data_IF_497717712647
#
_entry.id   IF_497717712647
#
_cell.length_a   1.000
_cell.length_b   1.000
_cell.length_c   1.000
_cell.angle_alpha   90.00
_cell.angle_beta   90.00
_cell.angle_gamma   90.00
#
_symmetry.space_group_name_H-M   'P 1'
#
loop_
_entity.id
_entity.type
_entity.pdbx_description
1 polymer ?
#
# COMPACT_ATOMS: atom_id res chain seq x y z
N UNK A 1 -2.39 5.62 -3.59
CA UNK A 1 -2.62 5.51 -5.01
C UNK A 1 -3.59 6.31 -5.79
N UNK A 2 -4.60 6.71 -4.67
CA UNK A 2 -6.09 7.70 -5.10
C UNK A 2 -5.62 9.31 -5.73
N UNK A 3 -4.22 9.52 -4.68
CA UNK A 3 -3.78 10.96 -5.08
C UNK A 3 -3.24 11.10 -6.30
N UNK A 4 -2.96 10.24 -6.69
CA UNK A 4 -2.08 10.57 -7.96
C UNK A 4 -2.84 10.40 -9.37
N UNK A 5 -4.33 9.99 -9.17
CA UNK A 5 -5.04 9.78 -10.12
C UNK A 5 -5.38 11.45 -10.77
N UNK A 6 -5.06 11.45 -11.81
CA UNK A 6 -5.39 13.02 -12.46
C UNK A 6 -6.85 12.86 -13.29
N UNK A 7 -7.40 11.81 -14.35
CA UNK A 7 -8.51 11.30 -14.51
C UNK A 7 -9.05 10.10 -14.68
N UNK A 8 -10.06 10.02 -14.03
CA UNK A 8 -11.11 9.00 -14.51
C UNK A 8 -12.39 8.85 -15.51
N UNK A 9 -12.64 7.64 -16.09
CA UNK A 9 -13.81 7.63 -17.00
C UNK A 9 -14.74 6.10 -16.32
N UNK A 10 -15.78 6.55 -15.78
CA UNK A 10 -16.68 5.71 -15.15
C UNK A 10 -18.11 5.39 -16.11
N UNK A 11 -18.57 3.87 -16.36
CA UNK A 11 -19.66 3.63 -16.71
C UNK A 11 -20.85 3.52 -15.54
N UNK A 12 -21.70 4.20 -15.87
CA UNK A 12 -22.74 4.21 -15.23
C UNK A 12 -23.51 3.05 -15.56
N UNK A 13 -25.10 2.93 -14.45
CA UNK A 13 -25.88 1.85 -14.51
C UNK A 13 -26.64 2.21 -15.55
N UNK A 14 -26.99 3.50 -16.54
CA UNK A 14 -27.03 3.53 -17.70
C UNK A 14 -26.79 3.37 -19.07
N UNK A 15 -25.47 2.92 -19.01
CA UNK A 15 -24.11 2.70 -19.45
C UNK A 15 -24.07 3.74 -20.02
N UNK A 16 -24.06 5.05 -19.76
CA UNK A 16 -23.29 6.20 -20.02
C UNK A 16 -21.95 6.58 -19.63
N UNK A 17 -21.47 7.25 -20.19
CA UNK A 17 -19.60 7.60 -19.49
C UNK A 17 -19.38 8.44 -19.24
N UNK A 18 -18.70 9.04 -17.98
CA UNK A 18 -18.71 9.86 -17.34
C UNK A 18 -17.15 9.75 -16.96
N UNK A 19 -16.50 11.58 -17.69
CA UNK A 19 -15.39 11.99 -17.44
C UNK A 19 -15.40 12.63 -15.92
N UNK A 20 -14.18 12.19 -15.24
CA UNK A 20 -14.00 13.34 -14.01
C UNK A 20 -12.70 13.10 -13.98
N UNK A 21 -12.72 14.66 -13.23
CA UNK A 21 -11.09 15.39 -13.32
C UNK A 21 -11.27 16.45 -11.95
N UNK A 22 -10.37 16.57 -11.25
CA UNK A 22 -10.07 18.00 -10.51
C UNK A 22 -10.02 19.02 -11.25
N UNK A 23 -10.41 19.00 -12.12
CA UNK A 23 -10.54 20.79 -12.70
C UNK A 23 -12.17 21.33 -12.99
N UNK A 24 -12.47 20.29 -13.54
CA UNK A 24 -14.08 20.13 -13.76
C UNK A 24 -15.04 19.71 -12.67
N UNK A 25 -14.58 18.88 -12.04
CA UNK A 25 -15.64 18.42 -11.11
C UNK A 25 -14.86 17.56 -9.81
N UNK A 26 -14.40 18.65 -8.47
CA UNK A 26 -13.52 18.09 -7.88
C UNK A 26 -14.45 17.06 -6.74
N UNK A 27 -15.27 17.65 -6.29
CA UNK A 27 -16.49 16.84 -5.52
C UNK A 27 -16.72 15.31 -6.12
N UNK A 28 -16.95 15.09 -7.13
CA UNK A 28 -17.41 13.90 -8.08
C UNK A 28 -16.07 13.25 -7.97
N UNK A 29 -15.02 13.84 -8.24
CA UNK A 29 -13.55 13.28 -8.63
C UNK A 29 -13.67 12.50 -7.91
N UNK A 30 -13.45 13.71 -6.58
CA UNK A 30 -13.17 12.80 -5.00
C UNK A 30 -13.94 11.42 -4.29
N UNK A 31 -15.24 11.44 -4.85
CA UNK A 31 -16.22 10.44 -4.63
C UNK A 31 -16.19 9.45 -5.14
N UNK A 32 -15.39 9.41 -6.51
CA UNK A 32 -14.75 8.17 -7.33
C UNK A 32 -13.74 7.72 -7.16
N UNK A 33 -12.54 8.90 -6.80
CA UNK A 33 -11.68 8.08 -6.53
C UNK A 33 -11.64 7.08 -5.09
N UNK A 34 -13.22 6.77 -4.56
CA UNK A 34 -13.13 5.81 -3.12
C UNK A 34 -14.41 5.43 -3.66
N UNK A 35 -14.90 4.97 -5.13
CA UNK A 35 -16.02 4.37 -5.35
C UNK A 35 -16.87 2.99 -4.90
N UNK A 36 -15.50 2.03 -4.76
CA UNK A 36 -15.32 1.20 -3.45
C UNK A 36 -16.86 -0.13 -5.46
N UNK A 37 -16.67 0.13 -5.98
CA UNK A 37 -18.08 -0.26 -7.27
C UNK A 37 -19.20 0.07 -7.05
N UNK A 38 -19.58 1.15 -6.25
CA UNK A 38 -21.19 1.59 -6.16
C UNK A 38 -21.57 2.80 -7.18
N UNK A 39 -20.06 3.50 -7.51
CA UNK A 39 -20.85 4.59 -8.63
C UNK A 39 -20.92 4.44 -9.73
N UNK A 40 -20.57 2.70 -10.48
CA UNK A 40 -20.28 2.54 -11.48
C UNK A 40 -18.75 2.12 -11.76
N UNK A 41 -18.62 1.61 -12.99
CA UNK A 41 -17.32 0.66 -13.13
C UNK A 41 -16.92 1.68 -13.55
N UNK A 42 -15.28 1.75 -13.31
CA UNK A 42 -13.78 2.63 -13.93
C UNK A 42 -13.59 1.69 -15.06
N UNK A 43 -13.52 2.27 -16.17
CA UNK A 43 -13.09 2.04 -17.84
C UNK A 43 -11.72 2.42 -18.13
N UNK A 44 -11.53 3.43 -17.88
CA UNK A 44 -9.98 4.20 -17.70
C UNK A 44 -9.75 4.97 -16.53
N UNK A 45 -8.89 4.91 -16.64
CA UNK A 45 -8.02 6.07 -15.28
C UNK A 45 -6.89 6.43 -15.73
N UNK A 46 -5.91 7.81 -15.59
CA UNK A 46 -4.81 8.82 -15.81
C UNK A 46 -3.87 8.68 -14.60
N UNK A 47 -3.02 8.31 -14.64
CA UNK A 47 -2.21 8.32 -13.03
C UNK A 47 -1.18 9.42 -13.62
N UNK A 48 -0.85 10.35 -12.65
CA UNK A 48 0.55 10.88 -12.53
C UNK A 48 1.73 10.08 -11.98
N UNK A 49 2.74 10.08 -13.09
CA UNK A 49 3.98 9.24 -12.62
C UNK A 49 5.34 9.81 -12.65
N UNK A 50 6.10 9.54 -12.09
CA UNK A 50 6.85 9.49 -11.37
C UNK A 50 8.16 9.16 -12.44
N UNK A 51 9.91 9.46 -12.62
CA UNK A 51 10.81 8.89 -13.26
C UNK A 51 11.08 7.86 -12.49
N UNK A 52 11.53 6.71 -13.90
CA UNK A 52 12.26 5.45 -12.88
C UNK A 52 13.14 5.81 -11.70
N UNK A 53 13.66 5.07 -10.73
CA UNK A 53 14.65 4.84 -9.81
C UNK A 53 15.08 3.75 -9.63
N UNK A 54 16.20 3.08 -8.90
CA UNK A 54 16.55 2.06 -8.18
C UNK A 54 16.16 1.77 -6.59
N UNK A 55 15.77 0.72 -6.41
CA UNK A 55 15.06 0.20 -4.94
C UNK A 55 15.66 -1.05 -4.58
N UNK A 56 16.47 -0.99 -3.23
CA UNK A 56 16.65 -2.13 -2.75
C UNK A 56 15.82 -2.32 -1.84
N UNK A 57 15.77 -3.48 -1.63
CA UNK A 57 14.59 -4.57 -1.10
C UNK A 57 15.67 -5.54 -0.02
N UNK A 58 14.84 -5.44 1.11
CA UNK A 58 16.58 -5.77 2.15
C UNK A 58 15.11 -6.33 3.62
N UNK A 59 15.16 -8.07 3.41
CA UNK A 59 13.99 -8.83 4.28
C UNK A 59 14.94 -9.21 5.48
N UNK A 60 14.56 -8.74 6.47
CA UNK A 60 15.28 -9.04 7.78
C UNK A 60 14.00 -9.97 8.48
N UNK A 61 14.29 -11.52 9.37
CA UNK A 61 13.48 -11.74 10.61
C UNK A 61 14.05 -10.73 11.70
N UNK A 62 13.15 -10.42 12.59
CA UNK A 62 13.93 -9.63 14.19
C UNK A 62 12.63 -9.85 14.90
N UNK A 63 13.40 -10.23 16.42
CA UNK A 63 12.66 -10.53 17.37
C UNK A 63 11.34 -9.73 17.67
N UNK A 64 10.14 -9.77 17.99
CA UNK A 64 9.13 -8.56 18.66
C UNK A 64 9.24 -7.70 19.21
N UNK A 65 10.55 -7.83 20.31
CA UNK A 65 10.85 -7.34 21.40
C UNK A 65 11.83 -5.95 20.78
N UNK A 66 12.90 -6.44 19.63
CA UNK A 66 13.77 -5.30 19.01
C UNK A 66 13.27 -4.48 18.29
N UNK A 67 11.83 -5.17 17.43
CA UNK A 67 11.41 -4.36 16.15
C UNK A 67 10.19 -3.60 17.47
N UNK A 68 9.38 -3.50 18.29
CA UNK A 68 8.64 -2.88 18.64
C UNK A 68 9.66 -1.63 19.27
N UNK A 69 11.24 -1.68 19.90
CA UNK A 69 11.48 -0.49 19.77
C UNK A 69 11.26 0.66 18.76
N UNK A 70 10.81 1.75 19.81
CA UNK A 70 10.26 3.01 18.96
C UNK A 70 11.67 3.79 18.55
N UNK A 71 12.42 3.86 19.18
CA UNK A 71 13.84 3.69 18.81
C UNK A 71 14.72 3.12 17.19
N UNK A 72 14.03 1.52 17.58
CA UNK A 72 14.23 0.91 16.11
C UNK A 72 13.51 1.34 14.56
N UNK A 73 12.41 1.50 15.02
CA UNK A 73 11.21 1.71 14.19
C UNK A 73 11.49 3.07 13.35
N UNK A 74 11.88 4.10 14.30
CA UNK A 74 12.36 5.30 14.13
C UNK A 74 13.46 5.48 13.00
N UNK A 75 14.78 4.44 13.46
CA UNK A 75 15.84 4.37 12.74
C UNK A 75 15.50 3.89 10.91
N UNK A 76 14.55 2.84 11.24
CA UNK A 76 14.18 2.13 9.64
C UNK A 76 13.61 3.37 8.97
N UNK A 77 12.37 4.20 9.68
CA UNK A 77 11.40 5.12 8.97
C UNK A 77 12.91 6.22 8.57
N UNK A 78 13.57 7.02 9.31
CA UNK A 78 14.71 7.26 8.18
C UNK A 78 15.53 7.26 7.15
N UNK A 79 16.09 5.98 7.71
CA UNK A 79 16.82 5.27 6.74
C UNK A 79 16.20 4.55 5.36
N UNK A 80 14.96 4.50 5.34
CA UNK A 80 14.49 3.87 3.90
C UNK A 80 13.13 4.68 3.57
N UNK A 81 12.79 4.44 2.11
CA UNK A 81 11.86 5.35 1.44
C UNK A 81 10.92 4.35 1.75
N UNK A 82 10.33 3.31 2.34
CA UNK A 82 9.22 2.22 2.57
C UNK A 82 9.10 1.11 3.69
N UNK A 83 8.67 0.76 4.04
CA UNK A 83 8.81 -0.13 4.91
C UNK A 83 7.58 -1.13 5.35
N UNK A 84 7.76 -2.40 4.95
CA UNK A 84 6.92 -3.41 5.39
C UNK A 84 6.76 -4.42 6.14
N UNK A 85 5.88 -4.18 7.34
CA UNK A 85 5.69 -5.36 8.34
C UNK A 85 4.62 -6.19 8.27
N UNK A 86 5.31 -7.55 8.61
CA UNK A 86 4.92 -8.92 8.64
C UNK A 86 5.13 -9.39 10.22
N UNK A 87 3.43 -9.24 10.84
CA UNK A 87 3.52 -9.64 11.70
C UNK A 87 2.37 -11.12 12.09
N UNK A 88 3.37 -12.20 12.24
CA UNK A 88 2.70 -13.88 12.74
C UNK A 88 2.69 -13.99 13.94
N UNK A 89 1.50 -14.17 14.53
CA UNK A 89 1.24 -14.33 15.97
C UNK A 89 2.22 -15.73 16.17
N UNK A 90 2.46 -15.73 17.71
CA UNK A 90 3.07 -16.60 18.53
C UNK A 90 4.63 -17.33 17.82
N UNK A 91 5.20 -16.43 16.59
CA UNK A 91 6.27 -16.66 16.29
C UNK A 91 7.58 -15.58 17.50
N UNK A 92 7.75 -16.19 18.21
CA UNK A 92 8.77 -15.83 19.25
C UNK A 92 10.30 -16.76 18.92
N UNK A 93 10.55 -15.38 17.32
CA UNK A 93 11.72 -16.28 16.99
C UNK A 93 12.96 -16.20 17.66
N UNK A 94 13.87 -17.43 18.19
CA UNK A 94 14.99 -17.39 18.92
C UNK A 94 16.29 -17.85 18.17
N UNK A 95 17.12 -16.67 18.38
CA UNK A 95 18.24 -16.33 17.27
C UNK A 95 19.07 -17.35 17.62
N UNK A 96 18.64 -17.94 18.68
CA UNK A 96 19.72 -19.21 19.04
C UNK A 96 19.30 -20.91 18.40
N UNK A 97 17.91 -20.40 17.77
CA UNK A 97 17.48 -21.64 17.16
C UNK A 97 18.14 -22.27 15.86
N UNK A 98 18.30 -23.89 15.67
CA UNK A 98 19.58 -23.74 14.17
C UNK A 98 18.11 -24.15 13.26
N UNK A 99 17.01 -24.30 13.46
CA UNK A 99 15.71 -23.87 12.68
C UNK A 99 14.75 -23.25 13.05
N UNK A 100 14.87 -22.05 12.38
CA UNK A 100 13.83 -21.11 12.81
C UNK A 100 12.78 -20.68 12.10
N UNK A 101 12.61 -21.19 10.70
CA UNK A 101 12.00 -21.69 10.02
C UNK A 101 10.78 -22.45 9.95
N UNK A 102 10.89 -23.51 11.24
CA UNK A 102 9.92 -24.73 11.35
C UNK A 102 8.44 -23.86 11.77
N UNK A 103 7.42 -24.37 11.09
CA UNK A 103 6.20 -24.02 11.42
C UNK A 103 5.31 -24.66 11.78
N UNK A 104 6.27 -26.26 12.14
CA UNK A 104 4.95 -27.10 12.65
C UNK A 104 5.72 -27.38 14.21
N UNK A 105 5.86 -26.57 15.12
CA UNK A 105 6.60 -26.38 16.47
C UNK A 105 5.42 -26.19 17.14
N UNK A 106 4.32 -25.69 16.80
CA UNK A 106 3.68 -25.15 17.87
C UNK A 106 2.41 -26.24 17.84
#
# INVERSE_FOLDING_TARGET
MSDQLCSMKIVTGSGEVCELNEEVSESEFNAAKVNLGLLGIIYSSTFRVQPIYNLRMTDNFVPINEWLNPMNIKNLLESSDSIELFYWPFNGFNQSDPNPLDSNRD
#
